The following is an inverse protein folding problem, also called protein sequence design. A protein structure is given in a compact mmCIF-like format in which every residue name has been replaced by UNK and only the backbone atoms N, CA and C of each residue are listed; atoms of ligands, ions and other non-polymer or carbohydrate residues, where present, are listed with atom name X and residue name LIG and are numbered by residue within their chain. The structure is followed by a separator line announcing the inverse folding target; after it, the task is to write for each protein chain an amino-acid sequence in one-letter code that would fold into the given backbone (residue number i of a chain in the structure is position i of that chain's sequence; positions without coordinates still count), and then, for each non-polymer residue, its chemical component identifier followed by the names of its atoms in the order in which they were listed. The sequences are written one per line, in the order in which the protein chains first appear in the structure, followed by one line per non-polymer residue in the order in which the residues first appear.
data_IF_600018891368
#
_entry.id   IF_600018891368
#
_cell.length_a   1.000
_cell.length_b   1.000
_cell.length_c   1.000
_cell.angle_alpha   90.00
_cell.angle_beta   90.00
_cell.angle_gamma   90.00
#
_symmetry.space_group_name_H-M   'P 1'
#
loop_
_entity.id
_entity.type
_entity.pdbx_description
1 polymer ?
#
# COMPACT_ATOMS: atom_id res chain seq x y z
N UNK A 1 9.52 -0.71 -7.55
CA UNK A 1 9.02 -2.12 -8.54
C UNK A 1 9.46 -3.09 -7.35
N UNK A 2 11.13 -3.13 -7.14
CA UNK A 2 11.86 -4.34 -6.39
C UNK A 2 10.64 -4.79 -5.69
N UNK A 3 10.24 -4.07 -4.25
CA UNK A 3 9.41 -4.91 -3.53
C UNK A 3 8.32 -5.70 -4.21
N UNK A 4 7.74 -5.52 -5.03
CA UNK A 4 6.45 -5.64 -5.66
C UNK A 4 6.59 -6.85 -6.23
N UNK A 5 8.01 -7.39 -7.31
CA UNK A 5 8.07 -8.12 -8.04
C UNK A 5 8.71 -8.74 -6.86
N UNK A 6 9.46 -8.65 -6.17
CA UNK A 6 9.84 -10.07 -5.03
C UNK A 6 8.58 -10.78 -4.04
N UNK A 7 7.63 -9.93 -3.93
CA UNK A 7 6.43 -10.47 -2.97
C UNK A 7 5.59 -11.37 -3.73
N UNK A 8 5.38 -10.97 -5.19
CA UNK A 8 4.46 -11.66 -5.82
C UNK A 8 4.70 -12.85 -7.01
N UNK A 9 6.81 -12.81 -6.67
CA UNK A 9 7.17 -14.10 -7.37
C UNK A 9 7.22 -13.61 -9.15
N UNK A 10 7.26 -12.15 -9.46
CA UNK A 10 7.37 -11.67 -10.74
C UNK A 10 8.80 -11.14 -11.09
N UNK A 11 8.76 -11.34 -12.73
CA UNK A 11 9.58 -10.17 -13.56
C UNK A 11 8.87 -8.97 -13.48
N UNK A 12 9.11 -8.14 -13.20
CA UNK A 12 8.82 -6.50 -13.49
C UNK A 12 9.79 -5.22 -13.75
N UNK A 13 9.52 -4.97 -14.67
CA UNK A 13 10.66 -3.27 -15.40
C UNK A 13 9.99 -2.29 -14.86
N UNK A 14 11.26 -1.36 -14.20
CA UNK A 14 10.75 -0.26 -13.56
C UNK A 14 11.11 1.16 -14.98
N UNK A 15 10.31 1.32 -15.94
CA UNK A 15 10.68 2.38 -16.66
C UNK A 15 11.26 3.80 -15.63
N UNK A 16 11.34 4.30 -14.65
CA UNK A 16 11.85 5.49 -14.17
C UNK A 16 13.26 4.92 -14.10
N UNK A 17 13.78 3.67 -13.39
CA UNK A 17 15.36 3.18 -13.29
C UNK A 17 15.74 2.56 -14.57
N UNK A 18 14.92 2.06 -15.76
CA UNK A 18 15.31 1.31 -16.78
C UNK A 18 16.00 0.28 -15.98
N UNK A 19 15.34 -0.47 -15.15
CA UNK A 19 15.83 -1.46 -14.25
C UNK A 19 14.84 -2.98 -14.35
N UNK A 20 14.62 -4.25 -14.65
CA UNK A 20 14.20 -5.49 -14.50
C UNK A 20 14.53 -5.95 -12.83
N UNK A 21 13.42 -6.24 -12.28
CA UNK A 21 13.35 -7.08 -11.17
C UNK A 21 12.66 -8.48 -11.18
N UNK A 22 13.78 -9.68 -11.25
CA UNK A 22 13.36 -10.84 -11.96
C UNK A 22 13.33 -11.51 -10.29
N UNK A 23 12.17 -12.25 -10.34
CA UNK A 23 11.75 -13.08 -8.96
C UNK A 23 10.97 -14.19 -9.14
N UNK A 24 10.81 -14.40 -10.64
CA UNK A 24 10.19 -15.48 -11.18
C UNK A 24 10.38 -16.74 -10.65
N UNK A 25 11.78 -16.93 -10.00
CA UNK A 25 12.36 -18.37 -9.97
C UNK A 25 11.93 -18.29 -8.33
N UNK A 26 11.46 -17.46 -7.29
CA UNK A 26 11.01 -17.30 -6.21
C UNK A 26 9.87 -18.73 -5.66
N UNK A 27 10.39 -19.14 -4.96
CA UNK A 27 9.60 -20.65 -4.74
C UNK A 27 8.91 -19.89 -3.20
N UNK A 28 7.66 -20.22 -2.93
CA UNK A 28 7.00 -20.02 -1.84
C UNK A 28 5.36 -19.00 -1.68
N UNK A 29 5.55 -18.20 -3.19
CA UNK A 29 4.43 -17.69 -3.47
C UNK A 29 3.06 -18.72 -3.95
N UNK A 30 2.00 -18.59 -3.06
CA UNK A 30 1.11 -19.08 -3.34
C UNK A 30 -0.16 -18.31 -4.09
N UNK A 31 -0.11 -17.32 -3.59
CA UNK A 31 -1.43 -15.98 -4.94
C UNK A 31 -0.93 -14.91 -4.94
N UNK A 32 -0.76 -14.00 -5.43
CA UNK A 32 -0.79 -12.90 -5.38
C UNK A 32 -2.15 -11.89 -6.44
N UNK A 33 -2.51 -10.77 -5.89
CA UNK A 33 -3.45 -10.25 -6.38
C UNK A 33 -3.23 -8.95 -6.17
N UNK A 34 -4.09 -8.08 -7.10
CA UNK A 34 -4.15 -6.38 -7.09
C UNK A 34 -5.67 -6.36 -7.24
N UNK A 35 -6.15 -5.65 -5.58
CA UNK A 35 -7.68 -5.22 -5.39
C UNK A 35 -7.66 -3.51 -5.64
N UNK A 36 -8.84 -3.20 -6.41
CA UNK A 36 -8.85 -1.86 -6.57
C UNK A 36 -10.09 -1.32 -5.81
N UNK A 37 -10.19 -0.06 -5.34
CA UNK A 37 -11.20 0.36 -5.28
C UNK A 37 -12.13 1.02 -6.71
N UNK A 38 -13.16 0.96 -6.69
CA UNK A 38 -13.91 1.31 -8.11
C UNK A 38 -13.87 2.61 -8.48
N UNK A 39 -13.12 3.72 -8.06
CA UNK A 39 -12.57 4.74 -8.93
C UNK A 39 -11.06 4.53 -9.52
N UNK A 40 -10.64 3.46 -9.20
CA UNK A 40 -9.14 3.40 -9.96
C UNK A 40 -9.00 2.70 -11.24
N UNK A 41 -8.39 3.36 -12.21
CA UNK A 41 -7.97 2.93 -13.32
C UNK A 41 -7.64 1.30 -13.40
N UNK A 42 -8.67 0.63 -14.16
CA UNK A 42 -8.52 -0.48 -14.19
C UNK A 42 -7.60 -1.55 -14.82
N UNK A 43 -6.57 -0.66 -15.41
CA UNK A 43 -5.57 -1.04 -15.95
C UNK A 43 -4.22 -1.32 -14.76
N UNK A 44 -4.52 -0.98 -13.81
CA UNK A 44 -3.77 -0.76 -12.51
C UNK A 44 -4.00 -2.42 -11.77
N UNK A 45 -5.02 -3.17 -12.57
CA UNK A 45 -4.74 -4.67 -12.28
C UNK A 45 -3.80 -5.54 -12.90
N UNK A 46 -2.99 -4.80 -13.82
CA UNK A 46 -1.28 -5.57 -14.29
C UNK A 46 -0.46 -4.66 -13.12
N UNK A 47 0.38 -5.37 -12.51
CA UNK A 47 1.30 -4.99 -11.27
C UNK A 47 2.27 -4.08 -12.41
N UNK A 48 2.52 -4.63 -13.10
CA UNK A 48 4.23 -3.43 -13.89
C UNK A 48 3.53 -2.34 -13.94
N UNK A 49 2.36 -1.72 -14.35
CA UNK A 49 1.73 -0.77 -14.93
C UNK A 49 1.50 0.06 -13.67
N UNK A 50 0.42 -1.26 -12.41
CA UNK A 50 0.77 -0.03 -11.10
C UNK A 50 1.60 0.81 -10.71
N UNK A 51 2.98 -0.06 -10.44
CA UNK A 51 4.16 0.27 -9.81
C UNK A 51 4.95 1.25 -10.74
N UNK A 52 4.84 1.13 -11.99
CA UNK A 52 5.05 2.22 -12.61
C UNK A 52 4.65 3.34 -12.96
N UNK A 53 3.23 3.35 -12.74
CA UNK A 53 2.37 4.43 -12.29
C UNK A 53 2.79 5.40 -10.73
N UNK A 54 2.82 4.58 -9.75
CA UNK A 54 3.46 4.97 -9.01
C UNK A 54 4.81 5.53 -8.39
N UNK A 55 5.60 5.17 -9.25
CA UNK A 55 7.21 5.52 -9.14
C UNK A 55 6.96 6.52 -10.15
N UNK A 56 6.54 6.60 -10.86
CA UNK A 56 6.09 8.04 -11.86
C UNK A 56 5.48 9.43 -11.00
N UNK A 57 4.71 9.28 -10.26
CA UNK A 57 3.68 10.46 -9.42
C UNK A 57 4.61 10.69 -8.60
N UNK A 58 5.91 10.24 -8.30
CA UNK A 58 7.12 10.51 -7.26
C UNK A 58 8.05 11.89 -8.14
N UNK A 59 8.34 12.58 -7.14
CA UNK A 59 9.46 13.16 -7.85
C UNK A 59 10.28 13.68 -6.88
N UNK A 60 10.76 12.30 -6.14
CA UNK A 60 12.29 12.38 -5.37
C UNK A 60 12.90 10.97 -5.50
N UNK A 61 13.85 10.60 -5.45
CA UNK A 61 14.91 9.83 -5.59
C UNK A 61 14.53 9.01 -3.65
N UNK A 62 13.99 9.51 -2.86
CA UNK A 62 14.24 8.97 -1.34
C UNK A 62 12.86 8.94 -1.04
N UNK A 63 11.75 9.05 -2.09
CA UNK A 63 10.58 9.52 -1.50
C UNK A 63 9.57 8.15 -1.13
N UNK A 64 9.37 8.17 -0.46
CA UNK A 64 8.32 6.69 0.26
C UNK A 64 7.11 6.41 -0.99
N UNK A 65 7.15 5.27 -1.53
CA UNK A 65 6.14 4.75 -2.47
C UNK A 65 4.92 4.07 -1.80
N UNK A 66 4.71 3.50 -1.01
CA UNK A 66 3.78 2.43 -0.31
C UNK A 66 3.77 2.62 0.88
N UNK A 67 2.78 2.06 1.37
CA UNK A 67 2.98 1.49 3.04
C UNK A 67 3.41 -0.56 2.81
N UNK A 68 3.99 -0.80 3.75
CA UNK A 68 3.93 -2.35 4.11
C UNK A 68 3.50 -2.87 5.27
N UNK A 69 2.45 -3.59 5.16
CA UNK A 69 2.17 -4.88 6.09
C UNK A 69 2.72 -6.15 5.91
N UNK A 70 2.75 -6.86 6.67
CA UNK A 70 3.18 -8.87 6.86
C UNK A 70 2.10 -9.01 7.80
N UNK A 71 1.43 -10.13 7.33
CA UNK A 71 0.03 -9.98 8.29
C UNK A 71 -0.10 -11.95 8.14
N UNK A 72 0.07 -12.20 9.85
CA UNK A 72 0.38 -14.12 10.06
C UNK A 72 -1.17 -14.43 9.71
N UNK A 73 -1.03 -15.40 9.12
CA UNK A 73 -2.11 -16.61 8.84
C UNK A 73 -2.38 -17.77 9.85
N UNK A 74 -3.50 -18.36 9.58
CA UNK A 74 -3.87 -19.30 10.47
C UNK A 74 -3.13 -20.74 10.42
N UNK A 75 -2.41 -21.48 10.97
CA UNK A 75 -2.04 -22.52 10.74
C UNK A 75 -3.19 -23.72 10.39
N UNK A 76 -4.41 -23.23 11.40
CA UNK A 76 -5.86 -24.20 11.87
C UNK A 76 -6.51 -24.17 10.30
N UNK A 77 -6.20 -23.16 9.87
CA UNK A 77 -7.30 -22.64 8.51
C UNK A 77 -6.32 -23.49 7.36
N UNK A 78 -7.32 -23.83 6.15
CA UNK A 78 -6.71 -24.62 4.85
C UNK A 78 -6.18 -23.17 4.02
N UNK A 79 -5.88 -23.45 3.22
CA UNK A 79 -4.88 -23.01 2.60
C UNK A 79 -6.32 -21.78 1.53
N UNK A 80 -7.43 -22.29 1.21
CA UNK A 80 -8.44 -21.81 0.53
C UNK A 80 -8.96 -20.56 1.52
N UNK A 81 -9.15 -21.32 2.83
CA UNK A 81 -9.88 -20.17 3.62
C UNK A 81 -9.27 -18.86 4.27
N UNK A 82 -7.82 -19.42 4.28
CA UNK A 82 -6.95 -18.38 3.97
C UNK A 82 -7.13 -17.12 3.36
N UNK A 83 -6.77 -17.43 2.02
CA UNK A 83 -7.19 -16.99 1.03
C UNK A 83 -7.99 -15.91 0.90
N UNK A 84 -9.87 -16.48 1.22
CA UNK A 84 -10.52 -16.08 1.18
C UNK A 84 -10.72 -14.98 2.38
N UNK A 85 -10.28 -15.32 3.59
CA UNK A 85 -10.24 -14.42 4.59
C UNK A 85 -8.97 -13.52 4.70
N UNK A 86 -7.98 -13.21 4.22
CA UNK A 86 -7.19 -12.53 3.85
C UNK A 86 -7.50 -11.35 3.06
N UNK A 87 -8.11 -11.98 1.41
CA UNK A 87 -9.17 -11.26 0.67
C UNK A 87 -10.32 -10.39 0.93
N UNK A 88 -10.64 -11.19 2.04
CA UNK A 88 -12.43 -10.48 2.80
C UNK A 88 -11.41 -8.86 3.69
N UNK A 89 -10.80 -9.28 4.39
CA UNK A 89 -9.91 -8.54 5.26
C UNK A 89 -9.43 -6.90 4.62
N UNK A 90 -8.86 -7.82 3.50
CA UNK A 90 -8.36 -5.93 2.83
C UNK A 90 -9.48 -5.57 1.88
N UNK A 91 -10.71 -5.77 1.45
CA UNK A 91 -11.75 -5.60 0.59
C UNK A 91 -12.13 -4.09 1.71
N UNK A 92 -12.88 -5.19 3.06
CA UNK A 92 -13.61 -4.39 3.86
C UNK A 92 -12.64 -3.57 4.72
N UNK A 93 -11.33 -3.34 4.74
CA UNK A 93 -10.71 -2.41 5.65
C UNK A 93 -9.51 -1.60 4.97
N UNK A 94 -9.07 -2.35 3.37
CA UNK A 94 -8.16 -1.10 2.84
C UNK A 94 -8.46 -0.56 1.55
N UNK A 95 -9.48 -1.72 0.88
CA UNK A 95 -10.29 -0.89 -0.29
C UNK A 95 -11.55 -0.02 -0.31
N UNK A 96 -12.27 -0.34 0.99
CA UNK A 96 -13.40 0.80 0.92
C UNK A 96 -12.87 1.62 1.38
N UNK A 97 -11.77 1.85 2.17
CA UNK A 97 -10.91 3.76 2.06
C UNK A 97 -10.27 3.62 1.12
N UNK A 98 -10.56 3.55 -0.11
CA UNK A 98 -10.37 3.76 -1.32
C UNK A 98 -8.86 3.29 -1.33
N UNK A 99 -8.11 2.85 -1.02
CA UNK A 99 -6.53 2.28 -0.99
C UNK A 99 -6.85 1.22 -1.83
N UNK A 100 -5.58 1.52 -3.17
CA UNK A 100 -5.30 0.35 -4.38
C UNK A 100 -4.42 -1.11 -3.03
N UNK A 101 -4.23 -1.76 -3.27
CA UNK A 101 -3.91 -3.22 -2.45
C UNK A 101 -3.21 -4.12 -3.59
N UNK A 102 -1.86 -4.41 -3.38
CA UNK A 102 -1.26 -5.13 -3.94
C UNK A 102 -1.04 -6.08 -2.99
N UNK A 103 -1.73 -7.37 -2.81
CA UNK A 103 -0.63 -8.45 -1.99
C UNK A 103 -0.68 -9.98 -2.55
N UNK A 104 0.45 -10.74 -1.77
CA UNK A 104 0.90 -12.08 -1.69
C UNK A 104 0.70 -13.01 -0.56
N UNK A 105 0.50 -13.90 -0.91
CA UNK A 105 0.43 -15.01 0.21
C UNK A 105 1.49 -15.84 -0.12
N UNK A 106 2.17 -15.93 1.45
CA UNK A 106 3.60 -16.51 1.03
C UNK A 106 2.73 -18.31 1.92
N UNK A 107 4.02 -19.10 1.63
CA UNK A 107 3.88 -20.39 2.70
C UNK A 107 5.09 -21.33 2.36
N UNK A 108 6.52 -20.25 2.95
CA UNK A 108 8.00 -20.79 2.87
C UNK A 108 7.87 -22.39 3.42
N UNK A 109 8.34 -23.16 2.82
CA UNK A 109 8.55 -24.88 2.73
C UNK A 109 8.97 -24.93 4.37
N UNK A 110 9.99 -24.76 5.45
CA UNK A 110 9.76 -24.26 6.69
C UNK A 110 10.52 -23.73 7.19
N UNK A 111 10.11 -22.91 8.18
CA UNK A 111 11.17 -22.65 9.07
C UNK A 111 11.76 -23.04 10.12
N UNK A 112 12.20 -22.65 11.00
CA UNK A 112 12.98 -23.28 12.25
C UNK A 112 12.24 -23.93 12.97
N UNK A 113 12.38 -25.20 13.41
CA UNK A 113 11.60 -26.33 13.65
C UNK A 113 10.60 -26.69 12.62
N UNK A 114 10.56 -26.49 11.88
CA UNK A 114 9.23 -27.16 11.08
C UNK A 114 7.94 -26.37 10.91
N UNK A 115 7.73 -25.80 11.70
CA UNK A 115 6.75 -25.54 11.82
C UNK A 115 5.86 -24.40 10.78
N UNK A 116 4.88 -24.86 9.95
CA UNK A 116 4.40 -23.57 9.13
C UNK A 116 3.83 -22.14 9.43
N UNK A 117 4.81 -21.22 8.64
CA UNK A 117 4.12 -19.89 9.01
C UNK A 117 3.89 -19.19 7.63
N UNK A 118 2.32 -19.54 7.76
CA UNK A 118 1.97 -18.64 6.17
C UNK A 118 1.12 -17.37 6.53
N UNK A 119 1.90 -16.27 5.60
CA UNK A 119 1.82 -15.03 6.09
C UNK A 119 1.32 -14.26 4.56
N UNK A 120 0.69 -13.51 4.82
CA UNK A 120 0.39 -12.77 3.32
C UNK A 120 1.13 -11.00 3.44
N UNK A 121 1.92 -11.16 2.47
CA UNK A 121 2.27 -9.11 2.46
C UNK A 121 1.52 -8.72 1.93
N UNK A 122 1.79 -7.02 2.29
CA UNK A 122 0.38 -5.70 1.56
C UNK A 122 1.39 -4.91 1.05
N UNK A 123 0.95 -4.54 -0.20
CA UNK A 123 1.79 -3.25 -0.40
C UNK A 123 0.62 -1.95 -0.98
N UNK A 124 0.23 -1.11 -0.31
CA UNK A 124 -0.52 0.04 -0.59
C UNK A 124 0.19 1.39 -0.84
N UNK A 125 0.05 1.61 -1.71
CA UNK A 125 0.37 2.90 -2.83
C UNK A 125 0.19 3.60 -1.57
N UNK A 126 1.09 5.05 -1.15
CA UNK A 126 0.55 6.36 -0.17
C UNK A 126 -0.34 7.23 -0.61
N UNK A 127 -0.04 7.30 -1.90
CA UNK A 127 -0.83 8.46 -2.50
C UNK A 127 -2.25 7.89 -2.96
N UNK A 128 -3.36 8.27 -2.61
CA UNK A 128 -4.91 8.48 -2.93
C UNK A 128 -4.67 8.54 -4.27
N UNK A 129 -5.87 7.64 -4.85
CA UNK A 129 -6.37 7.90 -6.35
C UNK A 129 -7.67 8.83 -5.82
N UNK A 130 -7.95 10.10 -7.25
CA UNK A 130 -8.43 10.64 -7.15
C UNK A 130 -10.06 9.91 -7.64
N UNK A 131 -11.64 10.54 -7.23
CA UNK A 131 -12.64 10.27 -8.41
C UNK A 131 -12.58 10.90 -9.78
N UNK A 132 -11.38 11.01 -9.68
CA UNK A 132 -11.10 11.50 -11.73
C UNK A 132 -10.22 10.25 -12.31
N UNK A 133 -9.70 9.45 -11.44
CA UNK A 133 -8.52 8.41 -11.82
C UNK A 133 -6.95 8.57 -11.45
N UNK A 134 -6.70 9.90 -11.04
CA UNK A 134 -5.21 10.55 -11.49
C UNK A 134 -5.44 10.27 -9.55
N UNK A 135 -3.43 10.38 -10.06
CA UNK A 135 -3.12 10.04 -8.33
C UNK A 135 -3.06 11.51 -7.31
N UNK A 136 -3.26 11.27 -6.12
CA UNK A 136 -3.52 13.02 -5.67
C UNK A 136 -2.33 13.11 -4.98
N UNK A 137 -2.54 13.77 -3.54
CA UNK A 137 -1.57 14.69 -2.72
C UNK A 137 -1.27 13.71 -1.58
N UNK A 138 -0.01 13.19 -1.11
CA UNK A 138 0.34 12.67 0.54
C UNK A 138 -0.08 13.24 1.49
N UNK A 139 -0.28 14.73 1.21
CA UNK A 139 0.07 15.97 2.08
C UNK A 139 -0.67 16.70 1.62
N UNK A 140 -1.50 17.72 2.55
CA UNK A 140 -2.39 19.10 2.16
C UNK A 140 -2.14 20.17 2.95
N UNK A 141 -2.05 21.09 2.97
CA UNK A 141 -1.77 22.67 3.83
C UNK A 141 -2.99 22.72 4.42
N UNK A 142 -2.58 23.12 5.49
CA UNK A 142 -3.44 23.35 6.57
C UNK A 142 -2.60 24.84 7.07
N UNK A 143 -3.74 26.15 6.63
CA UNK A 143 -2.91 27.45 6.81
C UNK A 143 -3.22 27.84 8.42
N UNK A 144 -2.03 28.02 9.30
CA UNK A 144 -2.36 28.75 10.30
C UNK A 144 -3.17 29.83 10.29
N UNK A 145 -4.49 30.20 11.55
CA UNK A 145 -5.56 31.24 10.90
C UNK A 145 -5.02 32.27 12.62
N UNK A 146 -5.15 33.63 12.42
CA UNK A 146 -5.26 34.18 13.89
C UNK A 146 -6.87 34.09 14.58
N UNK A 147 -7.08 34.71 15.35
CA UNK A 147 -8.73 35.24 16.20
C UNK A 147 -9.63 35.44 15.19
N UNK A 148 -9.34 36.25 14.31
CA UNK A 148 -10.02 36.74 13.66
C UNK A 148 -10.67 35.91 12.36
N UNK A 149 -9.88 34.87 12.14
CA UNK A 149 -9.74 33.43 10.70
C UNK A 149 -8.93 33.92 10.39
N UNK A 150 -8.19 35.46 9.73
CA UNK A 150 -7.09 35.45 9.11
C UNK A 150 -5.68 34.57 9.00
N UNK A 151 -5.22 34.47 7.35
CA UNK A 151 -3.94 33.59 7.63
C UNK A 151 -2.88 34.39 8.19
N UNK A 152 -1.99 33.52 9.16
CA UNK A 152 -0.97 34.34 9.58
C UNK A 152 0.41 34.19 8.61
N UNK A 153 1.02 35.27 8.82
CA UNK A 153 1.93 35.57 7.90
C UNK A 153 3.50 35.44 8.71
N UNK A 154 4.56 34.87 7.35
CA UNK A 154 5.77 35.12 8.18
C UNK A 154 6.43 36.56 8.00
N UNK A 155 7.33 36.72 8.32
CA UNK A 155 8.40 37.82 8.20
C UNK A 155 8.57 38.17 7.29
N UNK A 156 8.81 37.48 5.57
CA UNK A 156 8.20 37.95 4.58
C UNK A 156 7.20 37.73 3.58
N UNK A 157 6.00 37.83 4.38
CA UNK A 157 4.80 37.82 3.70
C UNK A 157 3.83 36.65 3.47
N UNK A 158 4.36 35.67 4.02
CA UNK A 158 4.17 34.36 2.80
C UNK A 158 3.08 33.85 4.23
N UNK A 159 2.18 32.72 3.33
CA UNK A 159 1.01 32.17 4.82
C UNK A 159 1.81 30.83 5.17
N UNK A 160 1.72 30.94 6.71
CA UNK A 160 2.24 29.98 7.94
C UNK A 160 1.46 29.18 7.29
N UNK A 161 1.68 27.87 7.43
CA UNK A 161 0.85 26.24 7.13
C UNK A 161 1.87 25.17 7.69
N UNK A 162 0.75 24.24 7.86
CA UNK A 162 1.18 22.70 8.33
C UNK A 162 0.98 21.67 7.33
N UNK A 163 1.70 21.15 7.07
CA UNK A 163 1.24 19.74 6.15
C UNK A 163 0.92 18.78 7.00
N UNK A 164 -0.20 18.71 6.52
CA UNK A 164 -0.55 17.21 7.38
C UNK A 164 -1.11 16.30 5.91
N UNK A 165 -1.00 14.89 6.63
CA UNK A 165 -1.16 13.98 5.51
C UNK A 165 -2.97 13.62 5.04
N UNK A 166 -3.10 13.89 4.05
CA UNK A 166 -4.31 13.75 3.00
C UNK A 166 -5.16 12.62 3.58
N UNK A 167 -4.34 11.40 3.81
CA UNK A 167 -5.51 9.86 4.57
C UNK A 167 -5.21 10.13 6.25
N UNK A 168 -5.89 9.34 6.45
CA UNK A 168 -5.58 8.55 7.97
C UNK A 168 -4.46 7.31 7.63
N UNK A 169 -4.07 6.79 6.51
CA UNK A 169 -3.68 5.03 6.23
C UNK A 169 -2.46 5.04 6.98
N UNK A 170 -1.80 5.56 7.44
CA UNK A 170 -0.33 5.71 7.43
C UNK A 170 -0.64 6.43 9.52
N UNK A 171 -1.91 6.47 10.14
CA UNK A 171 -2.05 6.98 11.45
C UNK A 171 -1.65 5.64 12.60
N UNK A 172 -1.45 6.07 13.82
CA UNK A 172 -1.05 5.01 14.81
C UNK A 172 -2.70 4.37 14.67
N UNK A 173 -3.63 5.41 14.84
CA UNK A 173 -4.59 4.93 15.64
C UNK A 173 -5.47 3.73 14.64
N UNK A 174 -5.12 4.20 12.92
CA UNK A 174 -5.80 3.31 11.87
C UNK A 174 -5.05 1.69 11.77
N UNK A 175 -3.76 1.84 12.37
CA UNK A 175 -2.99 0.91 12.37
C UNK A 175 -3.61 0.05 13.50
N UNK A 176 -3.85 0.75 14.69
CA UNK A 176 -3.95 -0.43 15.86
C UNK A 176 -5.77 -1.23 15.60
N UNK A 177 -6.17 -0.38 15.26
CA UNK A 177 -7.60 -0.25 14.51
C UNK A 177 -7.63 -1.70 13.63
N UNK A 178 -6.36 -2.07 12.61
CA UNK A 178 -6.29 -3.09 11.70
C UNK A 178 -6.00 -4.42 12.46
N UNK A 179 -5.23 -3.82 13.20
CA UNK A 179 -4.57 -5.21 14.35
C UNK A 179 -5.60 -5.72 14.87
N UNK A 180 -6.51 -4.97 15.77
CA UNK A 180 -7.62 -5.01 16.43
C UNK A 180 -8.84 -5.94 15.98
N UNK A 181 -8.97 -5.15 14.49
CA UNK A 181 -10.09 -5.96 13.49
C UNK A 181 -9.19 -7.92 13.40
N UNK A 182 -8.02 -7.25 12.54
CA UNK A 182 -7.63 -8.81 12.34
C UNK A 182 -7.87 -9.79 13.11
N UNK A 183 -7.68 -10.07 14.49
CA UNK A 183 -7.17 -10.52 15.83
C UNK A 183 -8.96 -10.93 16.19
N UNK A 184 -10.02 -10.24 15.77
CA UNK A 184 -11.39 -10.66 15.78
C UNK A 184 -11.85 -12.26 14.94
#
# INVERSE_FOLDING_TARGET
MASAAYRAGEKLHSEYYGEDSDYSRKGGVICSEILLPSHAPPEYADRETLWNAVENAERGKKAQLAYSFDIALQNEFSLEENIALARQFLLEQFVSRGMVVDFAIHQPDKEDGGIPNPHFHVLCPIRPILEDGKWGSKQRRVYRLDEDGNRILDSKGKPLFDAVPTTDWGSPETLEYWRETWAK
#
